data_IF_788695049376
#
_entry.id   IF_788695049376
#
_cell.length_a   1.000
_cell.length_b   1.000
_cell.length_c   1.000
_cell.angle_alpha   90.00
_cell.angle_beta   90.00
_cell.angle_gamma   90.00
#
_symmetry.space_group_name_H-M   'P 1'
#
loop_
_entity.id
_entity.type
_entity.pdbx_description
1 polymer ?
#
# COMPACT_ATOMS: atom_id res chain seq x y z
N UNK A 1 54.90 -8.50 -16.61
CA UNK A 1 54.62 -9.15 -15.71
C UNK A 1 53.00 -8.82 -15.75
N UNK A 2 51.86 -9.07 -16.85
CA UNK A 2 50.98 -8.29 -17.08
C UNK A 2 49.75 -9.01 -16.39
N UNK A 3 48.99 -8.96 -15.34
CA UNK A 3 47.72 -9.80 -14.87
C UNK A 3 46.64 -8.86 -15.55
N UNK A 4 46.23 -9.64 -16.40
CA UNK A 4 44.76 -9.69 -16.41
C UNK A 4 43.92 -9.32 -15.71
N UNK A 5 42.88 -8.62 -15.72
CA UNK A 5 41.50 -8.53 -14.51
C UNK A 5 40.74 -8.30 -15.89
N UNK A 6 40.05 -9.77 -16.40
CA UNK A 6 38.74 -9.89 -16.94
C UNK A 6 37.40 -9.43 -15.92
N UNK A 7 36.97 -7.84 -15.97
CA UNK A 7 35.93 -7.70 -14.83
C UNK A 7 34.67 -8.80 -15.38
N UNK A 8 34.34 -9.55 -14.62
CA UNK A 8 33.41 -10.50 -14.91
C UNK A 8 31.62 -9.72 -14.78
N UNK A 9 30.72 -9.02 -15.71
CA UNK A 9 29.96 -8.28 -15.41
C UNK A 9 29.07 -9.47 -15.69
N UNK A 10 28.70 -9.91 -13.92
CA UNK A 10 27.62 -10.98 -13.84
C UNK A 10 26.50 -10.27 -13.83
N UNK A 11 25.86 -10.07 -14.74
CA UNK A 11 24.40 -9.53 -14.40
C UNK A 11 23.65 -10.04 -12.72
N UNK A 12 23.71 -9.35 -12.25
CA UNK A 12 23.18 -10.00 -10.37
C UNK A 12 22.12 -10.60 -10.70
N UNK A 13 21.71 -11.63 -10.51
CA UNK A 13 20.50 -12.64 -10.33
C UNK A 13 19.44 -11.82 -10.12
N UNK A 14 18.31 -11.61 -10.63
CA UNK A 14 17.23 -11.22 -9.84
C UNK A 14 16.38 -11.73 -8.65
N UNK A 15 16.75 -11.66 -7.75
CA UNK A 15 16.26 -11.95 -6.22
C UNK A 15 15.11 -13.04 -6.60
N UNK A 16 14.86 -14.21 -5.75
CA UNK A 16 14.53 -14.97 -6.24
C UNK A 16 12.98 -14.39 -5.56
N UNK A 17 11.63 -15.00 -6.57
CA UNK A 17 10.26 -14.21 -5.75
C UNK A 17 9.98 -15.78 -4.74
N UNK A 18 8.82 -15.29 -4.25
CA UNK A 18 7.65 -16.10 -2.94
C UNK A 18 6.38 -16.18 -3.77
N UNK A 19 5.55 -16.95 -3.36
CA UNK A 19 4.61 -17.50 -3.48
C UNK A 19 3.99 -17.81 -2.04
N UNK A 20 2.74 -16.83 -1.95
CA UNK A 20 2.51 -16.99 -0.28
C UNK A 20 0.90 -17.72 -0.66
N UNK A 21 0.65 -18.82 -0.54
CA UNK A 21 -1.16 -20.08 -1.05
C UNK A 21 -1.39 -19.85 0.56
N UNK A 22 -2.77 -19.14 0.57
CA UNK A 22 -3.45 -18.83 1.66
C UNK A 22 -5.17 -19.44 1.30
N UNK A 23 -5.05 -20.73 1.70
CA UNK A 23 -6.85 -21.05 1.93
C UNK A 23 -6.82 -21.18 3.56
N UNK A 24 -8.22 -20.30 3.37
CA UNK A 24 -8.96 -20.18 4.95
C UNK A 24 -10.16 -20.17 5.10
N UNK A 25 -10.72 -21.38 4.99
CA UNK A 25 -12.16 -21.39 5.33
C UNK A 25 -12.25 -22.17 6.73
N UNK A 26 -13.71 -21.95 7.45
CA UNK A 26 -14.21 -22.46 8.94
C UNK A 26 -14.58 -23.94 8.73
N UNK A 27 -14.49 -24.76 9.76
CA UNK A 27 -15.12 -25.79 9.37
C UNK A 27 -16.48 -25.80 9.27
N UNK A 28 -17.07 -27.06 9.00
CA UNK A 28 -18.32 -27.19 9.43
C UNK A 28 -19.66 -26.31 8.53
N UNK A 29 -20.93 -26.11 9.30
CA UNK A 29 -22.07 -25.65 8.79
C UNK A 29 -21.80 -23.69 8.71
N UNK A 30 -21.09 -23.78 8.99
CA UNK A 30 -20.48 -21.66 8.93
C UNK A 30 -19.68 -21.67 7.54
N UNK A 31 -19.58 -23.20 6.68
CA UNK A 31 -18.50 -22.96 5.68
C UNK A 31 -19.34 -22.60 4.38
N UNK A 32 -18.65 -21.31 3.88
CA UNK A 32 -19.45 -20.70 2.74
C UNK A 32 -18.66 -21.32 1.34
N UNK A 33 -17.39 -21.75 1.71
CA UNK A 33 -16.11 -22.06 0.17
C UNK A 33 -15.46 -23.31 0.87
N UNK A 34 -14.99 -23.89 -0.12
CA UNK A 34 -14.28 -25.10 0.35
C UNK A 34 -12.92 -23.76 -0.30
N UNK A 35 -12.49 -23.46 0.34
CA UNK A 35 -11.10 -22.60 -0.13
C UNK A 35 -9.82 -23.43 0.00
N UNK A 36 -9.48 -24.51 0.53
CA UNK A 36 -8.97 -25.44 0.06
C UNK A 36 -8.66 -26.40 -1.38
N UNK A 37 -9.69 -26.39 -2.07
CA UNK A 37 -10.18 -27.07 -2.89
C UNK A 37 -9.19 -26.41 -4.41
N UNK A 38 -8.60 -25.52 -4.13
CA UNK A 38 -7.91 -25.14 -5.40
C UNK A 38 -5.84 -25.19 -5.31
N UNK A 39 -5.89 -25.67 -3.96
CA UNK A 39 -4.38 -25.87 -3.92
C UNK A 39 -3.94 -27.04 -4.46
N UNK A 40 -4.71 -27.81 -4.71
CA UNK A 40 -4.25 -28.87 -5.86
C UNK A 40 -3.71 -28.59 -6.97
N UNK A 41 -4.46 -27.51 -7.32
CA UNK A 41 -4.31 -27.26 -9.02
C UNK A 41 -2.94 -25.97 -9.21
N UNK A 42 -2.76 -25.31 -8.12
CA UNK A 42 -2.29 -24.25 -7.52
C UNK A 42 -0.37 -25.12 -7.33
N UNK A 43 -0.71 -25.98 -6.97
CA UNK A 43 0.79 -26.76 -5.92
C UNK A 43 1.21 -27.31 -7.57
N UNK A 44 0.48 -27.40 -8.46
CA UNK A 44 1.09 -28.24 -10.12
C UNK A 44 1.19 -27.69 -11.13
N UNK A 45 1.10 -25.84 -10.20
CA UNK A 45 1.75 -24.65 -11.27
C UNK A 45 3.32 -24.50 -11.09
N UNK A 46 4.15 -24.18 -12.08
CA UNK A 46 5.78 -23.73 -11.84
C UNK A 46 5.70 -22.83 -10.66
N UNK A 47 6.80 -23.15 -9.54
CA UNK A 47 6.69 -21.57 -8.76
C UNK A 47 6.98 -20.37 -9.79
N UNK A 48 7.88 -20.47 -10.79
CA UNK A 48 7.95 -19.57 -11.97
C UNK A 48 7.04 -18.63 -12.50
N UNK A 49 5.48 -19.77 -12.35
CA UNK A 49 4.42 -19.22 -13.12
C UNK A 49 3.54 -18.01 -12.01
N UNK A 50 3.44 -18.49 -10.71
CA UNK A 50 2.98 -18.00 -9.96
C UNK A 50 3.81 -16.80 -9.23
N UNK A 51 4.93 -16.58 -9.22
CA UNK A 51 5.67 -15.15 -8.77
C UNK A 51 6.03 -14.35 -10.56
N UNK A 52 5.63 -14.96 -11.64
CA UNK A 52 6.89 -13.97 -12.46
C UNK A 52 8.23 -14.13 -12.05
N UNK A 53 9.03 -14.94 -11.38
CA UNK A 53 10.50 -14.95 -11.37
C UNK A 53 11.24 -16.10 -11.86
N UNK A 54 12.53 -16.31 -12.30
CA UNK A 54 13.18 -17.48 -12.48
C UNK A 54 12.85 -18.28 -11.51
N UNK A 55 13.46 -17.54 -10.40
CA UNK A 55 13.27 -18.57 -9.56
C UNK A 55 12.53 -18.47 -8.29
N UNK A 56 11.31 -19.17 -7.53
CA UNK A 56 10.73 -19.21 -6.46
C UNK A 56 10.44 -19.87 -5.38
N UNK A 57 9.96 -19.58 -4.40
CA UNK A 57 9.93 -20.43 -3.45
C UNK A 57 7.92 -20.38 -3.45
N UNK A 58 7.51 -21.58 -2.73
CA UNK A 58 6.19 -21.64 -2.56
C UNK A 58 5.97 -21.67 -1.31
N UNK A 59 5.09 -21.24 -0.62
CA UNK A 59 4.76 -21.31 1.13
C UNK A 59 3.27 -21.86 0.93
N UNK A 60 2.70 -23.27 1.20
CA UNK A 60 1.15 -23.22 1.85
C UNK A 60 0.60 -23.35 2.64
N UNK A 61 -0.40 -22.85 3.22
CA UNK A 61 -1.32 -23.01 4.35
C UNK A 61 -2.72 -23.13 4.19
N UNK A 62 -3.21 -24.40 4.17
CA UNK A 62 -4.11 -24.48 4.10
C UNK A 62 -4.86 -25.33 5.45
N UNK A 63 -6.16 -24.38 5.18
CA UNK A 63 -7.18 -24.07 6.83
C UNK A 63 -6.03 -24.27 7.50
N UNK A 64 -5.50 -22.97 8.06
CA UNK A 64 -4.79 -22.40 9.09
C UNK A 64 -5.94 -22.05 10.76
N UNK A 65 -5.26 -23.04 11.64
CA UNK A 65 -6.09 -23.21 13.02
C UNK A 65 -6.09 -21.62 13.88
N UNK A 66 -4.64 -21.24 13.53
CA UNK A 66 -4.40 -20.19 14.41
C UNK A 66 -3.93 -18.59 13.81
N UNK A 67 -4.43 -17.78 13.85
CA UNK A 67 -3.97 -16.64 13.17
C UNK A 67 -2.71 -16.00 13.52
N UNK A 68 -2.02 -15.97 14.60
CA UNK A 68 -0.76 -16.00 14.94
C UNK A 68 0.73 -16.69 13.91
N UNK A 69 -0.05 -18.33 13.43
CA UNK A 69 0.80 -19.26 12.41
C UNK A 69 0.60 -18.54 11.45
N UNK A 70 -0.65 -18.16 11.02
CA UNK A 70 -0.78 -17.05 9.59
C UNK A 70 0.42 -16.08 9.37
N UNK A 71 0.15 -15.11 10.28
CA UNK A 71 0.79 -13.87 10.57
C UNK A 71 2.45 -14.73 10.34
N UNK A 72 2.79 -15.51 11.51
CA UNK A 72 4.61 -15.66 11.68
C UNK A 72 4.43 -15.89 10.22
N UNK A 73 3.91 -16.82 9.50
CA UNK A 73 4.34 -16.93 7.72
C UNK A 73 4.34 -15.79 6.87
N UNK A 74 3.32 -15.14 7.10
CA UNK A 74 3.56 -13.85 6.18
C UNK A 74 4.69 -12.92 6.55
N UNK A 75 4.81 -12.57 7.82
CA UNK A 75 6.11 -11.89 8.47
C UNK A 75 7.30 -12.45 7.55
N UNK A 76 7.45 -13.68 7.60
CA UNK A 76 8.73 -14.78 7.61
C UNK A 76 8.80 -14.45 5.51
N UNK A 77 7.75 -14.60 5.00
CA UNK A 77 7.82 -14.56 3.49
C UNK A 77 7.49 -12.85 3.25
N UNK A 78 7.24 -11.90 3.49
CA UNK A 78 7.43 -10.56 3.76
C UNK A 78 8.77 -9.75 3.81
N UNK A 79 9.53 -10.79 4.51
CA UNK A 79 11.01 -10.38 4.72
C UNK A 79 11.71 -10.28 3.62
N UNK A 80 11.30 -11.78 2.97
CA UNK A 80 12.67 -11.71 1.91
C UNK A 80 12.23 -10.84 0.83
N UNK A 81 13.75 -10.65 0.40
CA UNK A 81 13.74 -9.65 -1.17
C UNK A 81 12.85 -10.72 -2.08
N UNK A 82 13.43 -9.38 -3.14
CA UNK A 82 12.20 -9.65 -4.19
C UNK A 82 10.70 -9.97 -4.78
N UNK A 83 10.22 -10.54 -5.73
CA UNK A 83 8.87 -10.12 -5.44
C UNK A 83 7.59 -11.02 -4.76
N UNK A 84 7.15 -10.69 -4.05
CA UNK A 84 5.75 -11.44 -2.69
C UNK A 84 4.44 -11.44 -4.00
N UNK A 85 4.29 -12.87 -4.00
CA UNK A 85 2.69 -13.27 -4.56
C UNK A 85 2.06 -13.46 -3.58
N UNK A 86 1.08 -13.07 -3.23
CA UNK A 86 0.05 -13.41 -1.96
C UNK A 86 -1.39 -13.96 -2.94
N UNK A 87 -1.51 -15.31 -2.77
CA UNK A 87 -2.99 -15.90 -3.30
C UNK A 87 -3.83 -16.21 -1.76
N UNK A 88 -5.05 -15.23 -1.64
CA UNK A 88 -5.70 -15.52 -1.02
C UNK A 88 -7.20 -16.27 -1.30
N UNK A 89 -7.34 -17.02 -0.76
CA UNK A 89 -8.80 -18.00 -0.99
C UNK A 89 -9.50 -18.23 0.61
N UNK A 90 -10.64 -17.86 0.60
CA UNK A 90 -11.02 -17.89 2.02
C UNK A 90 -13.09 -17.29 1.91
N UNK A 91 -13.22 -16.94 3.15
CA UNK A 91 -14.30 -16.71 4.07
C UNK A 91 -14.01 -15.33 4.48
N UNK A 92 -14.68 -13.98 4.44
CA UNK A 92 -14.44 -13.05 4.79
C UNK A 92 -15.82 -12.44 5.83
N UNK A 93 -15.67 -12.21 7.28
CA UNK A 93 -16.91 -12.26 8.00
C UNK A 93 -16.45 -10.64 8.79
N UNK A 94 -17.57 -9.95 9.08
CA UNK A 94 -17.47 -8.69 9.88
C UNK A 94 -17.61 -8.93 11.30
N UNK A 95 -16.56 -8.14 11.96
CA UNK A 95 -16.67 -8.14 13.65
C UNK A 95 -18.04 -7.13 13.74
N UNK A 96 -19.35 -7.53 14.47
CA UNK A 96 -19.87 -7.26 14.89
C UNK A 96 -19.57 -6.14 16.06
N UNK A 97 -18.61 -5.64 16.68
CA UNK A 97 -18.09 -5.13 17.57
C UNK A 97 -17.61 -3.94 16.83
N UNK A 98 -16.30 -4.19 16.55
CA UNK A 98 -15.57 -2.87 15.84
C UNK A 98 -15.64 -3.08 14.33
N UNK A 99 -16.70 -3.80 13.88
CA UNK A 99 -17.04 -3.54 12.35
C UNK A 99 -16.10 -3.49 11.13
N UNK A 100 -14.81 -4.45 11.48
CA UNK A 100 -13.53 -4.71 10.89
C UNK A 100 -13.73 -6.40 10.19
N UNK A 101 -13.16 -6.33 8.86
CA UNK A 101 -13.30 -7.24 8.01
C UNK A 101 -12.20 -8.53 9.02
N UNK A 102 -12.99 -9.79 8.97
CA UNK A 102 -11.96 -11.16 9.30
C UNK A 102 -11.95 -12.16 8.04
N UNK A 103 -10.49 -11.97 8.27
CA UNK A 103 -10.55 -13.91 7.29
C UNK A 103 -10.85 -15.37 8.13
N UNK A 104 -11.83 -15.75 8.03
CA UNK A 104 -12.40 -16.83 8.89
C UNK A 104 -11.16 -18.31 8.92
N UNK A 105 -11.11 -18.93 9.81
CA UNK A 105 -9.65 -19.89 9.82
C UNK A 105 -10.62 -20.94 10.33
N UNK A 106 -10.60 -22.17 10.37
CA UNK A 106 -10.27 -23.42 10.09
C UNK A 106 -11.39 -23.75 11.64
N UNK A 107 -10.87 -22.80 12.96
CA UNK A 107 -11.80 -22.85 13.94
C UNK A 107 -12.86 -21.91 13.96
N UNK A 108 -12.91 -20.59 13.20
CA UNK A 108 -13.85 -19.87 13.14
C UNK A 108 -15.34 -19.98 13.35
N UNK A 109 -16.09 -19.63 14.40
CA UNK A 109 -17.32 -19.25 14.56
C UNK A 109 -17.68 -18.32 14.53
N UNK A 110 -18.89 -17.92 14.58
CA UNK A 110 -19.50 -16.54 14.65
C UNK A 110 -19.18 -16.17 16.35
N UNK A 111 -18.97 -16.52 16.97
CA UNK A 111 -19.13 -16.23 18.44
C UNK A 111 -17.61 -16.27 18.79
N UNK A 112 -16.81 -17.07 18.22
CA UNK A 112 -15.30 -17.23 18.52
C UNK A 112 -14.38 -16.22 17.42
N UNK A 113 -14.82 -15.80 16.26
CA UNK A 113 -14.53 -14.91 15.40
C UNK A 113 -13.07 -14.07 15.73
N UNK A 114 -13.45 -13.24 16.94
CA UNK A 114 -12.28 -12.31 17.04
C UNK A 114 -11.20 -12.73 17.52
N UNK A 115 -11.32 -13.80 18.21
CA UNK A 115 -10.16 -14.54 18.76
C UNK A 115 -9.95 -15.97 17.62
N UNK A 116 -9.80 -16.04 16.78
CA UNK A 116 -9.94 -17.22 16.06
C UNK A 116 -9.63 -17.07 14.64
N UNK A 117 -10.48 -15.94 14.11
CA UNK A 117 -10.27 -15.21 12.40
C UNK A 117 -9.19 -14.63 12.69
N UNK A 118 -8.39 -14.31 11.58
CA UNK A 118 -7.46 -13.48 11.34
C UNK A 118 -8.19 -11.77 10.76
N UNK A 119 -7.79 -10.96 11.80
CA UNK A 119 -7.92 -9.66 11.03
C UNK A 119 -7.16 -8.88 10.12
N UNK A 120 -8.49 -8.95 9.10
CA UNK A 120 -8.14 -8.37 7.75
C UNK A 120 -6.76 -7.24 7.47
N UNK A 121 -7.37 -6.27 8.57
CA UNK A 121 -5.84 -5.38 8.99
C UNK A 121 -4.69 -5.24 9.56
N UNK A 122 -4.86 -6.72 9.90
CA UNK A 122 -2.97 -7.38 10.59
C UNK A 122 -2.25 -7.68 9.24
N UNK A 123 -3.12 -8.53 8.37
CA UNK A 123 -2.61 -9.08 7.10
C UNK A 123 -2.57 -7.74 6.45
N UNK A 124 -2.98 -6.52 6.42
CA UNK A 124 -2.15 -5.30 5.30
C UNK A 124 -1.44 -4.84 6.31
N UNK A 125 -1.51 -5.09 7.54
CA UNK A 125 -0.04 -4.56 8.35
C UNK A 125 1.24 -5.21 8.02
N UNK A 126 0.69 -6.01 7.43
CA UNK A 126 2.41 -7.17 7.24
C UNK A 126 2.89 -6.76 5.92
N UNK A 127 1.90 -6.88 4.87
CA UNK A 127 2.37 -6.34 3.67
C UNK A 127 2.98 -5.13 3.10
N UNK A 128 2.29 -4.31 3.91
CA UNK A 128 2.30 -3.00 4.08
C UNK A 128 3.85 -2.25 4.79
N UNK A 129 5.29 -3.47 5.17
CA UNK A 129 6.33 -3.37 5.18
C UNK A 129 6.91 -3.68 4.37
N UNK A 130 6.39 -3.75 2.47
CA UNK A 130 6.97 -4.19 1.94
C UNK A 130 7.64 -2.70 1.13
N UNK A 131 8.50 -2.75 0.43
CA UNK A 131 8.15 -1.68 -1.07
C UNK A 131 7.19 -1.24 -2.01
N UNK A 132 7.20 -0.37 -2.53
CA UNK A 132 5.83 -0.43 -3.03
C UNK A 132 6.01 -1.67 -4.83
N UNK A 133 4.91 -1.76 -5.22
CA UNK A 133 5.08 -2.35 -6.49
C UNK A 133 5.93 -4.23 -6.47
N UNK A 134 6.21 -4.33 -5.44
CA UNK A 134 7.23 -5.62 -4.85
C UNK A 134 6.20 -6.51 -4.47
N UNK A 135 4.91 -6.49 -4.30
CA UNK A 135 3.75 -7.26 -3.70
C UNK A 135 3.01 -7.19 -4.52
N UNK A 136 2.14 -8.72 -5.07
CA UNK A 136 1.21 -8.76 -5.61
C UNK A 136 -0.05 -9.94 -4.62
N UNK A 137 -1.31 -9.03 -4.75
CA UNK A 137 -2.12 -9.93 -4.21
C UNK A 137 -3.28 -10.72 -5.05
N UNK A 138 -3.19 -11.85 -4.89
CA UNK A 138 -4.89 -12.01 -5.89
C UNK A 138 -5.92 -12.99 -4.88
N UNK A 139 -6.99 -12.40 -4.98
CA UNK A 139 -8.11 -12.85 -4.06
C UNK A 139 -8.86 -13.60 -4.62
N UNK A 140 -9.27 -14.65 -4.17
CA UNK A 140 -10.97 -15.20 -4.51
C UNK A 140 -11.43 -15.62 -3.25
N UNK A 141 -12.54 -14.67 -2.63
CA UNK A 141 -13.04 -14.52 -1.47
C UNK A 141 -14.23 -14.53 -1.77
N UNK A 142 -15.17 -15.05 -0.42
CA UNK A 142 -16.26 -14.79 -0.06
C UNK A 142 -16.99 -13.70 0.94
N UNK A 143 -17.80 -13.02 0.96
CA UNK A 143 -18.03 -12.60 2.18
C UNK A 143 -19.65 -12.95 2.74
N UNK A 144 -19.29 -12.94 4.06
CA UNK A 144 -20.88 -13.45 4.39
C UNK A 144 -21.84 -12.39 4.90
N UNK A 145 -23.01 -12.51 5.14
CA UNK A 145 -24.34 -11.35 4.96
C UNK A 145 -24.19 -10.77 5.54
N UNK A 146 -22.74 -10.19 6.77
CA UNK A 146 -22.64 -9.29 7.33
C UNK A 146 -21.93 -8.59 6.52
N UNK A 147 -21.00 -9.06 6.31
CA UNK A 147 -19.62 -8.45 5.37
C UNK A 147 -19.48 -8.21 4.20
N UNK A 148 -20.44 -8.70 3.39
CA UNK A 148 -20.60 -8.29 2.09
C UNK A 148 -21.56 -7.00 1.71
N UNK A 149 -22.19 -6.49 2.49
CA UNK A 149 -22.42 -4.45 2.36
C UNK A 149 -21.33 -3.74 2.73
N UNK A 150 -20.63 -4.06 3.76
CA UNK A 150 -18.95 -3.39 3.84
C UNK A 150 -18.16 -3.91 2.59
N UNK A 151 -17.95 -4.74 1.97
CA UNK A 151 -17.20 -4.73 1.07
C UNK A 151 -17.66 -4.12 -0.44
N UNK A 152 -18.68 -4.27 -0.22
CA UNK A 152 -19.96 -3.25 -1.57
C UNK A 152 -19.30 -1.78 -1.15
N UNK A 153 -19.16 -1.13 -0.39
CA UNK A 153 -19.55 -0.02 0.07
C UNK A 153 -18.07 0.52 0.27
N UNK A 154 -17.17 -0.46 0.56
CA UNK A 154 -15.57 0.19 0.59
C UNK A 154 -14.46 -0.67 0.28
N UNK A 155 -14.47 -1.77 -0.63
CA UNK A 155 -13.57 -2.98 -0.84
C UNK A 155 -13.11 -3.88 0.50
N UNK A 156 -12.40 -4.12 0.13
CA UNK A 156 -11.18 -5.27 1.06
C UNK A 156 -10.11 -4.17 1.62
N UNK A 157 -9.80 -3.49 0.94
CA UNK A 157 -8.54 -2.51 1.18
C UNK A 157 -7.71 -3.36 1.72
N UNK A 158 -6.53 -3.19 0.90
CA UNK A 158 -4.97 -4.11 1.10
C UNK A 158 -3.93 -2.92 0.94
N UNK A 159 -4.24 -1.61 1.06
CA UNK A 159 -2.88 -0.52 1.44
C UNK A 159 -2.77 0.09 -0.23
N UNK A 160 -1.71 1.08 0.27
CA UNK A 160 -1.01 1.55 -1.16
C UNK A 160 0.09 0.50 -1.79
N UNK A 161 0.30 1.02 -3.12
CA UNK A 161 1.87 -0.19 -3.41
C UNK A 161 1.98 -1.31 -3.93
N UNK A 162 0.56 -2.14 -3.40
CA UNK A 162 0.39 -3.21 -3.65
C UNK A 162 -0.65 -3.53 -4.71
N UNK A 163 -0.65 -4.60 -5.52
CA UNK A 163 -0.84 -4.90 -6.88
C UNK A 163 -1.60 -5.83 -6.61
N UNK A 164 -2.78 -5.25 -7.03
CA UNK A 164 -4.35 -6.17 -6.63
C UNK A 164 -5.46 -6.79 -7.79
N UNK A 165 -5.43 -8.27 -8.14
CA UNK A 165 -6.38 -8.88 -8.75
C UNK A 165 -7.41 -9.69 -7.60
N UNK A 166 -8.77 -9.52 -7.72
CA UNK A 166 -8.96 -10.64 -7.57
C UNK A 166 -10.93 -10.60 -7.63
N UNK A 167 -11.73 -11.34 -6.94
CA UNK A 167 -13.12 -11.72 -6.68
C UNK A 167 -13.45 -11.75 -5.25
N UNK A 168 -14.89 -11.23 -5.01
CA UNK A 168 -15.34 -11.20 -3.72
C UNK A 168 -16.76 -11.72 -4.06
N UNK A 169 -17.18 -12.51 -3.64
CA UNK A 169 -18.58 -13.19 -4.08
C UNK A 169 -19.58 -12.78 -2.87
N UNK A 170 -20.98 -12.72 -3.09
CA UNK A 170 -21.82 -12.48 -2.02
C UNK A 170 -21.93 -14.03 -1.36
N UNK A 171 -23.15 -13.86 -0.04
CA UNK A 171 -22.82 -15.20 0.36
C UNK A 171 -23.66 -16.01 -0.42
N UNK A 172 -23.27 -17.13 -0.84
CA UNK A 172 -23.88 -18.01 -1.76
C UNK A 172 -25.11 -18.42 -0.97
N UNK A 173 -26.23 -19.23 -1.82
CA UNK A 173 -27.75 -19.46 -1.13
C UNK A 173 -27.21 -20.69 0.08
N UNK A 174 -28.94 -20.53 0.29
CA UNK A 174 -28.49 -21.45 1.92
C UNK A 174 -28.12 -23.86 1.58
N UNK A 175 -27.18 -23.78 2.27
CA UNK A 175 -26.75 -24.85 2.00
C UNK A 175 -25.94 -25.27 0.88
N UNK A 176 -25.42 -24.20 -0.05
CA UNK A 176 -24.18 -24.05 -1.26
C UNK A 176 -23.07 -23.85 -0.54
N UNK A 177 -21.98 -24.39 -1.05
CA UNK A 177 -20.47 -24.26 -0.79
C UNK A 177 -20.20 -23.98 -1.88
N UNK A 178 -19.46 -22.62 -2.02
CA UNK A 178 -18.58 -22.16 -3.43
C UNK A 178 -17.46 -22.66 -3.26
N UNK A 179 -16.65 -23.19 -4.91
CA UNK A 179 -15.38 -23.42 -5.10
C UNK A 179 -14.75 -21.83 -6.02
N UNK A 180 -13.33 -22.21 -4.72
CA UNK A 180 -12.62 -21.41 -5.77
C UNK A 180 -12.25 -20.85 -7.05
N UNK A 181 -13.18 -20.92 -8.45
CA UNK A 181 -13.18 -21.21 -9.67
C UNK A 181 -12.66 -19.95 -10.17
N UNK A 182 -12.08 -18.72 -9.46
CA UNK A 182 -11.23 -17.59 -10.09
C UNK A 182 -9.88 -18.25 -9.51
N UNK A 183 -9.45 -18.43 -9.24
CA UNK A 183 -7.98 -18.62 -8.99
C UNK A 183 -7.95 -20.16 -9.52
N UNK A 184 -8.74 -21.04 -9.21
CA UNK A 184 -8.76 -22.30 -10.69
C UNK A 184 -8.36 -21.76 -11.68
N UNK A 185 -9.30 -21.01 -13.04
CA UNK A 185 -9.05 -20.17 -13.66
C UNK A 185 -7.77 -19.50 -14.00
N UNK A 186 -7.05 -19.18 -13.34
CA UNK A 186 -5.56 -18.80 -13.00
C UNK A 186 -4.36 -20.00 -13.03
N UNK A 187 -4.53 -21.21 -12.45
CA UNK A 187 -4.12 -22.28 -12.00
C UNK A 187 -3.88 -23.38 -13.75
N UNK A 188 -5.52 -22.93 -14.27
CA UNK A 188 -5.75 -23.75 -15.55
C UNK A 188 -5.18 -23.18 -16.69
N UNK A 189 -4.75 -22.17 -17.05
CA UNK A 189 -4.21 -21.31 -17.59
C UNK A 189 -2.56 -21.47 -17.42
N UNK A 190 -2.00 -21.23 -16.49
CA UNK A 190 -1.04 -21.48 -16.22
C UNK A 190 -0.06 -22.56 -16.40
N UNK A 191 -0.66 -23.79 -15.94
CA UNK A 191 -0.86 -25.03 -16.45
C UNK A 191 -0.33 -25.45 -18.21
N UNK A 192 -1.02 -24.61 -18.59
CA UNK A 192 -0.96 -24.93 -19.94
C UNK A 192 0.64 -24.41 -20.50
N UNK A 193 1.46 -24.00 -19.65
CA UNK A 193 2.53 -23.16 -20.50
C UNK A 193 2.41 -21.20 -21.16
N UNK A 194 1.63 -21.55 -20.86
CA UNK A 194 1.12 -19.84 -21.42
C UNK A 194 1.09 -18.78 -20.15
N UNK A 195 2.15 -17.63 -20.10
CA UNK A 195 2.33 -16.79 -19.31
C UNK A 195 1.28 -15.27 -19.46
N UNK A 196 0.18 -15.10 -19.44
CA UNK A 196 -0.48 -13.77 -20.11
C UNK A 196 -0.12 -12.90 -18.51
N UNK A 197 -0.13 -11.58 -19.07
CA UNK A 197 -0.33 -10.66 -18.30
C UNK A 197 -1.27 -11.19 -17.16
N UNK A 198 -1.32 -10.67 -15.69
CA UNK A 198 -1.87 -10.84 -14.77
C UNK A 198 -3.74 -10.06 -14.34
N UNK A 199 -3.48 -8.91 -15.72
CA UNK A 199 -4.37 -8.37 -15.87
C UNK A 199 -5.83 -9.04 -16.74
N UNK A 200 -4.85 -9.68 -17.47
CA UNK A 200 -5.51 -10.39 -18.63
C UNK A 200 -5.87 -11.64 -18.01
N UNK A 201 -5.69 -12.48 -17.03
CA UNK A 201 -5.83 -13.04 -16.19
C UNK A 201 -6.82 -12.78 -15.37
N UNK A 202 -7.50 -11.93 -15.32
CA UNK A 202 -8.05 -10.97 -14.06
C UNK A 202 -9.30 -11.09 -15.14
N UNK A 203 -9.35 -10.24 -16.23
CA UNK A 203 -10.23 -10.58 -17.46
C UNK A 203 -11.00 -11.64 -17.53
N UNK A 204 -9.84 -13.21 -18.21
CA UNK A 204 -10.55 -14.13 -18.28
C UNK A 204 -11.42 -14.74 -17.20
N UNK A 205 -10.63 -14.45 -15.86
CA UNK A 205 -11.35 -15.18 -15.05
C UNK A 205 -12.52 -14.90 -14.68
N UNK A 206 -12.72 -13.57 -14.54
CA UNK A 206 -13.50 -12.55 -14.21
C UNK A 206 -15.15 -13.12 -15.23
N UNK A 207 -15.13 -13.30 -16.27
CA UNK A 207 -15.36 -13.58 -17.47
C UNK A 207 -16.33 -15.17 -17.29
N UNK A 208 -15.14 -15.75 -16.87
CA UNK A 208 -15.61 -17.27 -16.30
C UNK A 208 -16.65 -17.62 -15.16
N UNK A 209 -16.34 -16.97 -13.99
CA UNK A 209 -16.22 -17.17 -13.07
C UNK A 209 -17.50 -15.84 -11.91
N UNK A 210 -18.24 -15.42 -13.08
CA UNK A 210 -19.13 -14.05 -11.77
C UNK A 210 -20.64 -14.45 -12.24
N UNK A 211 -21.39 -14.97 -10.74
CA UNK A 211 -22.55 -14.12 -10.55
C UNK A 211 -22.84 -12.79 -11.07
N UNK A 212 -23.77 -12.26 -11.51
CA UNK A 212 -23.69 -11.13 -11.73
C UNK A 212 -23.50 -10.02 -10.97
N UNK A 213 -23.44 -10.34 -9.25
CA UNK A 213 -23.43 -9.45 -8.38
C UNK A 213 -22.04 -9.46 -7.86
N UNK A 214 -20.82 -10.16 -8.26
CA UNK A 214 -19.50 -10.60 -7.37
C UNK A 214 -19.13 -9.34 -7.77
N UNK A 215 -18.10 -8.58 -6.69
CA UNK A 215 -17.13 -7.87 -6.69
C UNK A 215 -16.09 -7.77 -7.11
N UNK A 216 -15.47 -7.08 -8.79
CA UNK A 216 -14.16 -7.69 -8.99
C UNK A 216 -13.29 -6.57 -8.64
N UNK A 217 -11.93 -6.26 -8.05
CA UNK A 217 -10.63 -5.54 -7.96
C UNK A 217 -9.58 -5.82 -8.88
N UNK A 218 -9.31 -5.00 -9.47
CA UNK A 218 -8.22 -4.61 -10.31
C UNK A 218 -7.68 -3.36 -9.81
N UNK A 219 -6.63 -3.30 -9.07
CA UNK A 219 -5.48 -2.49 -8.97
C UNK A 219 -4.44 -2.76 -9.21
N UNK A 220 -3.77 -2.54 -10.41
CA UNK A 220 -2.11 -2.42 -11.25
C UNK A 220 -1.85 -0.83 -11.23
N UNK A 221 -1.40 -0.54 -10.56
CA UNK A 221 -0.28 0.85 -10.94
C UNK A 221 0.63 0.36 -10.92
N UNK A 222 0.76 0.50 -12.72
CA UNK A 222 1.86 0.17 -13.72
C UNK A 222 3.15 1.45 -13.11
N UNK A 223 4.06 0.71 -12.76
CA UNK A 223 5.99 1.07 -13.13
C UNK A 223 5.47 1.28 -14.64
N UNK A 224 6.06 2.55 -14.63
CA UNK A 224 6.34 3.42 -15.76
C UNK A 224 8.04 2.31 -15.87
N UNK A 225 8.17 1.26 -16.59
CA UNK A 225 9.45 0.68 -16.90
C UNK A 225 9.69 2.06 -18.00
N UNK A 226 10.55 2.74 -17.91
CA UNK A 226 11.61 3.61 -18.73
C UNK A 226 11.40 2.51 -20.12
N UNK A 227 11.16 3.02 -21.02
CA UNK A 227 11.43 1.87 -22.60
C UNK A 227 13.01 1.87 -22.38
N UNK A 228 13.41 0.22 -22.26
CA UNK A 228 14.14 -0.20 -22.79
C UNK A 228 13.76 -0.68 -24.22
N UNK A 229 14.11 0.13 -25.24
CA UNK A 229 13.87 -0.21 -26.35
C UNK A 229 13.72 -1.88 -27.25
N UNK A 230 12.87 -2.28 -27.52
CA UNK A 230 12.16 -3.43 -28.00
C UNK A 230 12.68 -2.92 -29.56
N UNK A 231 13.60 -4.00 -29.93
CA UNK A 231 14.52 -3.64 -31.22
C UNK A 231 13.88 -4.80 -31.37
N UNK A 232 12.63 -4.87 -32.07
CA UNK A 232 12.18 -6.52 -33.14
C UNK A 232 12.84 -5.90 -34.64
N UNK A 233 13.09 -7.43 -35.14
CA UNK A 233 14.31 -7.16 -36.52
C UNK A 233 13.72 -6.68 -37.65
N UNK A 234 14.61 -5.90 -38.33
CA UNK A 234 13.90 -5.28 -39.62
C UNK A 234 15.41 -5.88 -40.07
N UNK A 235 15.06 -6.53 -41.13
CA UNK A 235 16.55 -7.10 -42.54
C UNK A 235 16.24 -6.03 -43.68
N UNK A 236 17.41 -4.95 -43.76
CA UNK A 236 17.49 -4.77 -45.33
C UNK A 236 18.66 -5.04 -45.13
N UNK A 237 18.85 -5.54 -46.65
CA UNK A 237 19.99 -5.57 -47.36
C UNK A 237 21.74 -5.44 -46.80
N UNK A 238 23.16 -5.95 -47.49
CA UNK A 238 24.57 -5.49 -47.26
C UNK A 238 24.72 -4.91 -48.71
N UNK A 239 26.00 -4.26 -48.44
CA UNK A 239 27.04 -4.11 -48.97
C UNK A 239 27.89 -2.69 -48.94
N UNK A 240 29.20 -2.65 -49.21
CA UNK A 240 30.07 -2.69 -48.04
C UNK A 240 30.67 -0.81 -48.59
N UNK A 241 31.57 -0.14 -48.12
CA UNK A 241 32.75 0.15 -48.21
C UNK A 241 33.94 0.39 -47.52
N UNK A 242 35.19 0.61 -48.09
CA UNK A 242 36.30 -0.45 -47.50
C UNK A 242 37.24 0.46 -46.52
N UNK A 243 38.52 -0.57 -45.83
CA UNK A 243 39.37 -0.25 -45.31
C UNK A 243 40.34 1.01 -45.81
N UNK A 244 40.70 2.04 -45.00
CA UNK A 244 42.23 2.58 -45.28
C UNK A 244 43.18 2.25 -43.99
N UNK A 245 44.39 1.96 -44.55
CA UNK A 245 45.80 1.07 -43.39
C UNK A 245 46.40 2.28 -43.06
N UNK A 246 47.61 2.69 -42.75
CA UNK A 246 48.29 3.54 -42.32
C UNK A 246 49.38 4.35 -42.30
N UNK A 247 49.53 5.60 -42.05
CA UNK A 247 51.08 6.21 -42.16
C UNK A 247 51.59 6.22 -41.16
N UNK A 248 53.07 6.49 -41.13
CA UNK A 248 54.07 6.29 -40.37
C UNK A 248 54.97 7.35 -39.90
N UNK A 249 55.23 7.89 -38.74
CA UNK A 249 56.44 7.99 -38.43
C UNK A 249 57.65 9.53 -38.19
N UNK A 250 57.98 10.25 -37.99
CA UNK A 250 59.25 10.73 -37.43
C UNK A 250 59.17 11.79 -36.37
N UNK A 251 60.56 12.66 -35.73
CA UNK A 251 60.34 12.31 -34.63
C UNK A 251 60.70 14.24 -33.78
N UNK A 252 61.14 14.62 -33.00
CA UNK A 252 60.71 15.62 -31.27
C UNK A 252 62.07 16.68 -32.08
N UNK A 253 61.36 18.07 -31.24
CA UNK A 253 62.54 19.37 -30.96
C UNK A 253 61.98 19.99 -29.28
N UNK A 254 62.89 19.97 -28.58
CA UNK A 254 62.70 20.05 -27.20
C UNK A 254 62.63 21.62 -27.07
N UNK A 255 62.05 21.81 -25.69
CA UNK A 255 62.02 23.00 -24.77
C UNK A 255 61.33 23.85 -25.14
N UNK A 256 60.26 24.56 -23.80
CA UNK A 256 60.61 24.71 -23.03
C UNK A 256 59.62 24.79 -21.72
N UNK A 257 59.98 24.78 -20.23
CA UNK A 257 59.02 24.48 -19.33
C UNK A 257 58.87 25.38 -18.71
N UNK A 258 57.53 25.97 -19.00
CA UNK A 258 57.02 27.18 -17.96
C UNK A 258 56.21 26.46 -16.97
N UNK A 259 56.19 27.35 -15.71
CA UNK A 259 56.21 26.65 -14.11
C UNK A 259 54.20 26.21 -14.00
N UNK A 260 54.40 25.12 -13.35
CA UNK A 260 52.74 24.16 -13.23
C UNK A 260 52.58 25.14 -11.60
N UNK A 261 51.19 25.47 -11.74
CA UNK A 261 50.93 26.05 -10.45
C UNK A 261 50.06 24.77 -9.72
N UNK A 262 50.41 24.60 -8.54
CA UNK A 262 50.02 23.38 -7.91
C UNK A 262 48.57 23.32 -7.82
N UNK A 263 48.10 22.29 -7.98
CA UNK A 263 46.79 21.84 -7.34
C UNK A 263 46.23 22.25 -6.24
N UNK A 264 45.02 22.97 -5.67
CA UNK A 264 44.83 23.86 -4.72
C UNK A 264 43.65 22.09 -4.31
N UNK A 265 44.17 21.91 -2.94
CA UNK A 265 43.62 20.42 -2.76
C UNK A 265 41.86 20.66 -2.55
N UNK A 266 41.46 19.98 -3.49
CA UNK A 266 39.69 19.63 -3.27
C UNK A 266 39.22 19.37 -1.99
N UNK A 267 38.15 20.28 -1.74
CA UNK A 267 37.96 20.01 -0.51
C UNK A 267 36.54 19.03 -1.02
N UNK A 268 36.62 18.31 -0.04
CA UNK A 268 35.56 16.60 -0.10
C UNK A 268 34.21 17.28 -0.62
N UNK A 269 33.93 16.79 -1.66
CA UNK A 269 32.97 16.72 -2.56
C UNK A 269 31.61 16.60 -1.21
N UNK A 270 30.23 17.50 -1.01
CA UNK A 270 29.39 17.15 0.06
C UNK A 270 28.81 15.58 -0.38
N UNK A 271 28.91 14.63 0.22
CA UNK A 271 28.20 13.38 0.11
C UNK A 271 26.71 13.74 -0.55
N UNK A 272 26.82 12.65 -2.07
CA UNK A 272 25.66 12.87 -3.17
C UNK A 272 24.99 12.08 -1.76
N UNK A 273 23.17 12.66 -2.51
CA UNK A 273 22.57 12.39 -1.95
C UNK A 273 22.01 11.16 -1.43
N UNK A 274 21.86 10.52 -0.02
CA UNK A 274 22.30 9.07 0.14
C UNK A 274 20.63 8.52 -0.13
N UNK A 275 20.28 7.60 -0.33
CA UNK A 275 19.52 6.91 -0.53
C UNK A 275 18.23 7.26 0.49
N UNK A 276 17.00 7.97 -0.22
CA UNK A 276 16.29 8.49 1.12
C UNK A 276 15.75 7.75 1.84
N UNK A 277 16.03 7.68 2.74
CA UNK A 277 15.40 6.32 3.49
C UNK A 277 13.85 6.48 4.57
N UNK A 278 13.33 4.96 4.16
CA UNK A 278 11.73 5.55 4.12
C UNK A 278 11.88 5.62 5.47
N UNK A 279 11.10 6.50 5.97
CA UNK A 279 10.96 7.24 7.16
C UNK A 279 9.52 6.84 8.05
N UNK A 280 8.73 5.94 7.57
CA UNK A 280 8.06 5.49 8.05
C UNK A 280 8.33 4.15 9.36
N UNK A 281 9.32 3.41 8.82
CA UNK A 281 9.47 2.78 9.93
C UNK A 281 9.95 3.18 11.58
N UNK A 282 10.73 4.49 11.63
CA UNK A 282 11.22 5.36 12.34
C UNK A 282 10.02 5.58 13.21
N UNK A 283 9.16 6.35 12.37
CA UNK A 283 7.87 6.77 12.72
C UNK A 283 7.02 5.92 13.40
N UNK A 284 6.80 4.79 12.84
CA UNK A 284 6.00 3.95 13.68
C UNK A 284 6.49 3.17 14.54
N UNK A 285 7.92 3.14 14.52
CA UNK A 285 8.44 2.31 15.74
C UNK A 285 8.27 3.39 17.43
N UNK A 286 8.55 4.99 16.81
CA UNK A 286 8.01 5.58 17.45
C UNK A 286 6.92 5.74 18.55
N UNK A 287 5.92 6.02 17.09
CA UNK A 287 4.72 5.79 17.70
C UNK A 287 4.16 4.92 18.51
N UNK A 288 4.40 3.49 17.93
CA UNK A 288 3.90 2.33 18.48
C UNK A 288 4.94 2.24 20.38
N UNK A 289 5.86 3.02 20.70
CA UNK A 289 6.91 2.55 21.68
C UNK A 289 6.20 4.32 22.51
N UNK A 290 4.94 4.93 22.19
CA UNK A 290 4.20 5.68 23.24
C UNK A 290 4.93 7.09 22.77
N UNK A 291 6.42 7.21 21.72
CA UNK A 291 7.34 8.26 21.67
C UNK A 291 6.53 9.16 20.64
N UNK A 292 5.16 9.50 20.81
CA UNK A 292 4.73 10.48 19.73
C UNK A 292 4.92 12.29 19.82
N UNK A 293 6.24 12.39 20.52
CA UNK A 293 6.70 13.97 19.93
C UNK A 293 7.66 13.64 19.69
N UNK A 294 8.36 11.86 19.14
CA UNK A 294 9.48 11.61 18.28
C UNK A 294 9.20 11.42 16.94
N UNK A 295 7.85 10.73 16.66
CA UNK A 295 7.12 10.34 16.08
C UNK A 295 6.81 11.88 14.89
N UNK A 296 5.87 12.73 15.85
CA UNK A 296 5.95 13.91 15.18
C UNK A 296 6.59 14.90 14.96
N UNK A 297 7.95 14.83 15.50
CA UNK A 297 9.18 14.90 14.75
C UNK A 297 9.89 14.74 13.47
N UNK A 298 9.74 13.33 13.48
CA UNK A 298 10.28 12.61 12.44
C UNK A 298 8.96 13.25 11.35
N UNK A 299 7.41 13.10 11.58
CA UNK A 299 6.61 13.51 10.49
C UNK A 299 6.95 14.56 10.07
N UNK A 300 7.20 16.01 10.61
CA UNK A 300 7.74 17.27 10.67
C UNK A 300 8.93 17.44 9.78
N UNK A 301 9.65 16.79 9.83
CA UNK A 301 11.19 16.69 8.95
C UNK A 301 10.39 16.14 7.71
N UNK A 302 9.84 15.09 7.28
CA UNK A 302 9.40 14.52 6.09
C UNK A 302 8.12 15.71 5.14
N UNK A 303 7.60 15.85 6.01
CA UNK A 303 6.80 17.12 5.29
C UNK A 303 7.79 18.47 5.03
N UNK A 304 8.27 18.98 5.84
CA UNK A 304 9.23 20.15 5.21
C UNK A 304 10.37 19.24 4.30
N UNK A 305 10.26 18.36 3.49
CA UNK A 305 11.11 17.96 2.81
C UNK A 305 10.03 17.78 1.77
N UNK A 306 9.19 16.84 1.96
CA UNK A 306 7.58 17.28 0.88
C UNK A 306 7.44 18.19 0.26
N UNK A 307 7.15 19.53 1.32
CA UNK A 307 7.07 20.91 1.06
C UNK A 307 8.27 21.56 -0.14
N UNK A 308 9.09 21.32 0.15
CA UNK A 308 10.74 21.59 -0.56
C UNK A 308 11.13 20.89 -1.94
N UNK A 309 10.61 19.75 -1.84
CA UNK A 309 10.61 19.10 -3.07
C UNK A 309 9.37 18.79 -4.19
N UNK A 310 7.95 19.14 -3.54
CA UNK A 310 7.00 18.68 -4.50
C UNK A 310 6.04 20.11 -4.15
N UNK A 311 6.42 20.97 -2.86
CA UNK A 311 5.69 22.09 -3.08
C UNK A 311 4.64 22.05 -2.07
N UNK A 312 4.36 23.12 -1.80
CA UNK A 312 3.19 23.58 -1.08
C UNK A 312 1.19 23.20 -1.75
N UNK A 313 1.05 22.10 -0.60
CA UNK A 313 -0.02 21.75 -1.49
C UNK A 313 -0.32 20.10 -2.44
N UNK A 314 1.15 19.89 -2.30
CA UNK A 314 1.16 18.47 -3.00
C UNK A 314 0.83 17.43 -1.93
N UNK A 315 -0.02 16.49 -2.78
CA UNK A 315 -0.10 15.28 -2.16
C UNK A 315 0.70 14.51 -0.85
N UNK A 316 1.83 14.44 -1.24
CA UNK A 316 2.89 14.24 -0.42
C UNK A 316 3.12 15.41 0.84
N UNK A 317 2.85 16.43 0.40
CA UNK A 317 2.72 16.98 1.63
C UNK A 317 1.86 16.92 2.64
N UNK A 318 0.29 16.84 1.63
CA UNK A 318 -1.17 17.08 2.39
C UNK A 318 -0.90 15.19 3.25
N UNK A 319 -0.62 14.27 2.64
CA UNK A 319 -0.28 12.94 3.43
C UNK A 319 0.54 13.22 4.90
N UNK A 320 2.15 14.05 4.63
CA UNK A 320 2.30 14.01 5.76
C UNK A 320 1.50 15.33 7.15
N UNK A 321 1.32 16.28 6.47
CA UNK A 321 0.40 16.59 7.11
C UNK A 321 -1.06 15.56 8.04
N UNK A 322 -1.52 14.55 7.73
CA UNK A 322 -2.48 14.04 8.01
C UNK A 322 -2.05 12.80 9.26
N UNK A 323 -0.55 12.52 8.50
CA UNK A 323 0.16 11.87 9.29
C UNK A 323 0.26 12.53 10.73
N UNK A 324 0.72 13.57 10.72
CA UNK A 324 0.86 14.67 11.89
C UNK A 324 -0.45 14.80 12.71
N UNK A 325 -1.37 15.02 12.22
CA UNK A 325 -3.14 15.04 12.61
C UNK A 325 -3.11 13.97 13.43
N UNK A 326 -3.02 12.81 12.69
CA UNK A 326 -3.41 11.76 13.62
C UNK A 326 -2.37 10.96 14.58
N UNK A 327 -0.95 11.38 14.69
CA UNK A 327 -0.12 11.37 15.94
C UNK A 327 -0.13 12.53 16.85
N UNK A 328 -0.95 13.56 16.61
CA UNK A 328 -1.22 14.38 17.24
C UNK A 328 -2.57 13.78 18.55
N UNK A 329 -3.65 13.39 17.52
CA UNK A 329 -4.22 12.19 18.34
C UNK A 329 -4.15 11.33 19.01
N UNK A 330 -2.89 10.34 18.94
CA UNK A 330 -2.68 9.41 19.41
C UNK A 330 -1.86 9.96 20.75
N UNK A 331 -1.41 10.81 20.42
CA UNK A 331 -0.52 11.45 21.29
C UNK A 331 -1.53 12.51 22.52
N UNK A 332 -2.67 12.02 22.68
CA UNK A 332 -3.95 13.05 23.05
C UNK A 332 -4.18 14.30 23.16
N UNK A 333 -3.15 15.17 22.26
CA UNK A 333 -4.13 16.24 22.33
C UNK A 333 -5.16 16.64 20.60
N UNK A 334 -6.52 16.86 21.39
CA UNK A 334 -7.00 16.70 20.34
C UNK A 334 -6.75 18.55 19.63
N UNK A 335 -6.13 19.39 19.95
CA UNK A 335 -6.45 20.60 19.77
C UNK A 335 -5.41 20.81 19.30
N UNK A 336 -4.29 20.31 19.01
CA UNK A 336 -3.16 19.64 17.78
C UNK A 336 -3.90 19.12 16.64
N UNK A 337 -4.17 18.16 16.83
CA UNK A 337 -5.02 17.17 15.91
C UNK A 337 -5.91 18.10 15.23
N UNK A 338 -7.16 18.53 16.14
CA UNK A 338 -7.79 19.61 15.07
C UNK A 338 -7.35 21.06 13.94
N UNK A 339 -5.91 21.66 14.57
CA UNK A 339 -5.64 22.18 13.98
C UNK A 339 -5.22 21.89 12.75
N UNK A 340 -4.43 20.70 12.98
CA UNK A 340 -3.70 20.12 11.69
C UNK A 340 -4.83 19.10 10.39
N UNK A 341 -5.84 18.60 10.95
CA UNK A 341 -6.96 18.25 10.19
C UNK A 341 -8.03 19.50 9.72
N UNK A 342 -7.87 20.95 10.05
CA UNK A 342 -8.17 21.76 9.67
C UNK A 342 -7.57 22.33 8.13
N UNK A 343 -5.97 22.21 8.65
CA UNK A 343 -4.54 22.54 7.66
C UNK A 343 -4.78 21.56 6.37
N UNK A 344 -5.32 20.32 6.74
CA UNK A 344 -5.31 19.26 5.66
C UNK A 344 -6.48 19.48 4.82
N UNK A 345 -7.87 19.53 5.31
CA UNK A 345 -8.80 20.35 4.51
C UNK A 345 -8.67 21.53 3.51
N UNK A 346 -7.94 23.03 4.29
CA UNK A 346 -7.58 23.91 3.50
C UNK A 346 -6.81 23.20 2.44
N UNK A 347 -5.34 22.25 2.94
CA UNK A 347 -4.84 22.13 1.65
C UNK A 347 -5.35 21.52 0.39
N UNK A 348 -6.49 20.90 0.70
CA UNK A 348 -7.09 20.13 -0.51
C UNK A 348 -8.22 20.85 -0.82
N UNK A 349 -8.45 21.74 -0.49
CA UNK A 349 -9.51 23.15 -1.23
C UNK A 349 -8.83 23.60 -2.42
N UNK A 350 -7.23 23.92 -1.59
CA UNK A 350 -6.50 24.79 -2.46
C UNK A 350 -5.87 24.03 -3.37
N UNK A 351 -6.03 22.92 -3.50
CA UNK A 351 -5.75 21.56 -5.10
C UNK A 351 -6.74 21.86 -5.75
N UNK A 352 -7.57 22.56 -5.93
CA UNK A 352 -8.75 22.02 -6.41
C UNK A 352 -9.69 20.94 -6.33
N UNK A 353 -9.88 20.44 -4.99
CA UNK A 353 -10.63 19.78 -4.84
C UNK A 353 -11.84 20.39 -4.52
N UNK A 354 -12.84 19.46 -4.27
CA UNK A 354 -14.42 19.96 -4.89
C UNK A 354 -14.88 19.81 -2.65
N UNK A 355 -15.41 20.74 -2.95
CA UNK A 355 -15.90 20.28 -1.05
C UNK A 355 -17.50 19.76 -1.37
N UNK A 356 -17.52 18.59 -2.21
CA UNK A 356 -17.94 17.17 -2.06
C UNK A 356 -17.37 16.06 -2.07
N UNK A 357 -15.97 16.02 -2.21
CA UNK A 357 -15.34 15.37 -2.32
C UNK A 357 -15.08 14.43 -1.48
N UNK A 358 -15.35 12.96 -1.18
CA UNK A 358 -15.08 12.68 0.59
C UNK A 358 -14.20 12.69 1.27
N UNK A 359 -12.69 12.92 0.41
CA UNK A 359 -11.63 13.14 1.32
C UNK A 359 -11.71 14.43 2.04
N UNK A 360 -12.53 15.29 1.50
CA UNK A 360 -12.00 16.92 2.01
C UNK A 360 -13.28 16.64 2.93
N UNK A 361 -14.16 16.26 3.10
CA UNK A 361 -15.49 15.95 3.94
C UNK A 361 -14.97 15.32 4.93
N UNK A 362 -14.07 13.86 4.67
CA UNK A 362 -13.49 13.24 6.01
C UNK A 362 -12.47 13.69 6.91
N UNK A 363 -11.58 14.84 6.05
CA UNK A 363 -11.00 15.51 6.84
C UNK A 363 -11.47 16.79 7.89
N UNK A 364 -12.86 17.25 7.16
CA UNK A 364 -13.35 18.51 8.10
C UNK A 364 -14.27 17.63 9.07
N UNK A 365 -14.60 16.29 9.10
CA UNK A 365 -15.01 15.40 10.06
C UNK A 365 -14.39 15.71 11.04
N UNK A 366 -12.85 14.76 10.58
CA UNK A 366 -11.97 14.39 11.88
C UNK A 366 -11.77 15.81 12.53
N UNK A 367 -11.29 16.66 12.35
CA UNK A 367 -11.48 18.23 12.74
C UNK A 367 -12.49 18.44 13.63
N UNK A 368 -13.46 18.42 13.06
CA UNK A 368 -14.59 18.58 14.03
C UNK A 368 -14.92 17.62 15.56
N UNK A 369 -14.81 16.15 14.97
CA UNK A 369 -14.30 15.40 15.91
C UNK A 369 -13.67 15.73 17.18
N UNK A 370 -12.14 15.92 16.74
CA UNK A 370 -10.95 16.72 17.41
C UNK A 370 -11.82 17.95 18.36
N UNK A 371 -12.34 18.61 17.62
CA UNK A 371 -12.57 19.84 18.41
C UNK A 371 -13.34 19.57 19.78
N UNK A 372 -14.56 18.77 19.70
CA UNK A 372 -15.78 18.41 20.13
C UNK A 372 -14.78 17.38 21.56
N UNK A 373 -13.61 17.08 21.59
CA UNK A 373 -12.86 16.34 22.38
C UNK A 373 -12.12 17.64 23.27
N UNK A 374 -11.86 18.82 22.74
CA UNK A 374 -11.29 19.90 23.25
C UNK A 374 -12.00 20.16 24.47
N UNK A 375 -10.92 20.15 25.43
CA UNK A 375 -11.12 20.88 27.20
C UNK A 375 -11.04 22.08 27.25
N UNK A 376 -10.02 22.53 26.73
CA UNK A 376 -9.56 23.81 27.15
C UNK A 376 -10.63 24.80 25.98
N UNK A 377 -11.46 26.13 26.85
CA UNK A 377 -12.51 26.64 26.64
C UNK A 377 -11.79 27.94 25.68
N UNK A 378 -10.87 28.28 25.73
CA UNK A 378 -10.13 29.40 24.73
C UNK A 378 -9.63 28.87 23.69
N UNK A 379 -8.82 27.44 23.86
CA UNK A 379 -8.30 27.10 22.59
C UNK A 379 -9.51 26.55 21.81
N UNK A 380 -10.55 26.05 22.08
CA UNK A 380 -12.36 25.48 21.55
C UNK A 380 -12.52 26.80 20.61
N UNK A 381 -12.77 27.92 21.44
CA UNK A 381 -13.42 29.30 20.72
C UNK A 381 -12.22 29.53 19.55
N UNK A 382 -10.95 29.29 19.96
CA UNK A 382 -10.02 30.06 18.56
C UNK A 382 -10.21 29.02 17.37
N UNK A 383 -10.10 27.77 17.59
CA UNK A 383 -10.21 26.60 16.93
C UNK A 383 -11.64 26.97 15.85
N UNK A 384 -12.64 27.12 16.62
CA UNK A 384 -13.94 27.45 16.13
C UNK A 384 -14.46 28.28 14.88
N UNK A 385 -13.44 29.29 15.12
CA UNK A 385 -13.94 30.30 14.05
C UNK A 385 -13.26 29.32 12.73
N UNK A 386 -12.09 28.85 12.63
CA UNK A 386 -11.62 28.51 11.66
C UNK A 386 -12.71 27.14 10.79
N UNK A 387 -12.88 26.19 11.90
CA UNK A 387 -13.64 25.08 11.90
C UNK A 387 -15.62 25.67 10.80
N UNK A 388 -15.70 26.43 11.97
CA UNK A 388 -17.30 27.27 11.47
C UNK A 388 -16.90 27.47 9.98
N UNK A 389 -16.12 28.55 9.40
CA UNK A 389 -16.13 28.74 8.06
C UNK A 389 -15.63 27.67 6.91
N UNK A 390 -14.75 26.82 7.54
CA UNK A 390 -14.39 24.98 7.22
C UNK A 390 -15.98 24.51 6.73
N UNK A 391 -16.91 24.72 7.85
CA UNK A 391 -18.36 23.54 7.81
C UNK A 391 -18.88 24.43 6.54
N UNK A 392 -19.22 25.98 6.65
CA UNK A 392 -20.02 26.57 5.39
C UNK A 392 -19.86 26.05 3.93
N UNK A 393 -18.21 26.41 3.93
CA UNK A 393 -18.01 25.39 2.73
C UNK A 393 -18.30 24.37 1.96
N UNK A 394 -17.56 23.23 3.55
CA UNK A 394 -17.98 21.52 3.35
C UNK A 394 -18.69 21.39 4.53
N UNK A 395 -20.46 21.89 4.20
CA UNK A 395 -21.11 20.80 5.43
C UNK A 395 -21.51 19.73 5.47
N UNK A 396 -21.09 18.88 4.54
CA UNK A 396 -20.83 17.62 4.66
C UNK A 396 -22.27 17.20 4.23
N UNK A 397 -22.01 15.44 4.35
CA UNK A 397 -23.36 14.53 4.53
C UNK A 397 -24.55 14.61 5.49
N UNK A 398 -24.48 14.80 6.27
CA UNK A 398 -25.14 15.33 7.62
C UNK A 398 -25.63 16.33 7.84
N UNK A 399 -26.98 17.27 8.00
CA UNK A 399 -27.34 18.19 8.58
C UNK A 399 -26.87 18.43 10.02
N UNK A 400 -26.65 19.78 10.99
CA UNK A 400 -26.63 19.76 11.82
C UNK A 400 -24.60 19.73 12.46
N UNK A 401 -24.05 19.54 12.08
CA UNK A 401 -22.92 20.21 12.04
C UNK A 401 -22.44 21.70 12.24
N UNK A 402 -23.26 22.48 12.17
CA UNK A 402 -22.67 23.77 12.29
C UNK A 402 -23.87 24.44 13.57
N UNK A 403 -24.48 23.47 13.93
CA UNK A 403 -25.74 24.09 14.72
C UNK A 403 -24.85 22.97 16.02
N UNK A 404 -24.12 21.97 15.78
CA UNK A 404 -23.31 21.86 17.55
C UNK A 404 -22.24 22.42 17.37
N UNK A 405 -21.49 23.21 16.47
CA UNK A 405 -20.72 24.03 17.04
C UNK A 405 -21.11 25.21 17.69
N UNK A 406 -22.03 25.67 17.15
CA UNK A 406 -22.51 27.14 17.93
C UNK A 406 -23.19 26.80 19.24
N UNK A 407 -24.11 25.77 19.62
CA UNK A 407 -24.31 25.30 20.40
C UNK A 407 -23.75 24.68 21.71
N UNK A 408 -22.27 24.39 21.41
CA UNK A 408 -21.54 23.86 21.85
C UNK A 408 -20.43 25.38 22.40
N UNK A 409 -20.43 26.62 21.19
CA UNK A 409 -19.96 27.91 21.63
C UNK A 409 -20.83 28.63 22.74
N UNK A 410 -22.11 28.24 22.93
CA UNK A 410 -23.13 28.60 24.02
C UNK A 410 -22.27 28.48 25.28
N UNK A 411 -22.62 26.95 25.07
CA UNK A 411 -21.92 26.55 26.49
C UNK A 411 -20.48 27.04 27.03
N UNK A 412 -19.64 27.15 25.90
CA UNK A 412 -18.07 27.61 26.31
C UNK A 412 -18.20 29.34 26.86
N UNK A 413 -19.16 29.96 26.38
CA UNK A 413 -19.40 30.97 26.32
C UNK A 413 -20.48 31.68 27.59
N UNK A 414 -21.57 30.87 28.34
CA UNK A 414 -21.61 30.96 29.60
C UNK A 414 -20.46 31.11 30.58
N UNK A 415 -20.34 31.84 31.05
CA UNK A 415 -19.46 31.97 32.60
C UNK A 415 -20.15 30.98 32.93
N UNK A 416 -19.48 30.16 34.21
CA UNK A 416 -19.47 29.05 34.99
C UNK A 416 -20.09 29.46 35.97
N UNK A 417 -21.36 29.76 36.40
CA UNK A 417 -21.70 30.01 37.75
C UNK A 417 -21.15 29.29 39.06
N UNK A 418 -20.43 29.23 39.56
CA UNK A 418 -20.18 29.22 40.57
C UNK A 418 -18.50 28.13 40.36
N UNK A 419 -17.76 29.00 41.38
CA UNK A 419 -15.91 27.84 41.03
C UNK A 419 -15.18 29.43 40.91
#
# INVERSE_FOLDING_TARGET
MVINAQGNDQARPADPGTALLLAAAPAGKGCLIDAAAVLPALAAVPPSALTGTAAATVVELADPLDPQAVLTRMRTAAALPGQLHVYVTGQLHLDHRQHLLHLALARTTASTLRYTALPWHWLTGELALRGPHTTTVVLDLVADAEAWPHVRGGGVGLGHGIRVFGRVSPPPPRRTVLTPDYLRTYADIWRTGVRPPLAHLHETAAARTGPAEAFFVAMDTPVRAFPTEQAAPVTVAAAPVQAFAPATTRPPVPAQALPVPAPARAAPAPPGPAPAEDPHPALLAAARAGRHTEAAAIAARWESEALRVHGAGSAQAVHWLEVRADLARLAQDPGRSCALWTEVAQARLARGETPADEDVTAAVDRAHHQWEQLGDPDRARALAVVLTALRHQVPGRRPGALEAIHRRLEVLGTPSPLG
#
